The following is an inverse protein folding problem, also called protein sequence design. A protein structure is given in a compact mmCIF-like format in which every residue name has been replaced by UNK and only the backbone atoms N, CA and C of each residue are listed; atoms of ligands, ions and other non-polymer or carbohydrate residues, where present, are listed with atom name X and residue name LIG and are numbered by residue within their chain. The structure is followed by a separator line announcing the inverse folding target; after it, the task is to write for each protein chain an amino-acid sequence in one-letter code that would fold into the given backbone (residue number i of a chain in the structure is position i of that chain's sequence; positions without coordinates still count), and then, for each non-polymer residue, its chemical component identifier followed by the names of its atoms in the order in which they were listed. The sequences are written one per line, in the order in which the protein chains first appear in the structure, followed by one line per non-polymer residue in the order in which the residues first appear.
data_IF_454219786724
#
_entry.id   IF_454219786724
#
_cell.length_a   1.000
_cell.length_b   1.000
_cell.length_c   1.000
_cell.angle_alpha   90.00
_cell.angle_beta   90.00
_cell.angle_gamma   90.00
#
_symmetry.space_group_name_H-M   'P 1'
#
loop_
_entity.id
_entity.type
_entity.pdbx_description
1 polymer ?
#
# COMPACT_ATOMS: atom_id res chain seq x y z
N UNK A 1 12.58 18.29 3.28
CA UNK A 1 11.69 18.09 4.26
C UNK A 1 11.23 16.72 4.13
N UNK A 2 10.74 16.31 3.15
CA UNK A 2 10.02 15.02 2.78
C UNK A 2 11.09 13.88 2.81
N UNK A 3 12.68 14.27 2.24
CA UNK A 3 13.76 13.11 2.71
C UNK A 3 13.81 13.05 3.82
N UNK A 4 14.05 14.07 4.92
CA UNK A 4 14.37 13.73 6.06
C UNK A 4 13.09 13.01 6.85
N UNK A 5 11.86 13.33 6.60
CA UNK A 5 10.94 12.26 6.97
C UNK A 5 10.34 11.08 6.84
N UNK A 6 11.54 10.65 5.66
CA UNK A 6 10.93 9.38 5.02
C UNK A 6 12.02 8.71 5.32
N UNK A 7 13.40 9.24 5.69
CA UNK A 7 14.62 8.48 6.58
C UNK A 7 13.70 8.35 8.26
N UNK A 8 13.42 9.34 8.90
CA UNK A 8 12.97 8.79 9.84
C UNK A 8 11.70 8.35 10.19
N UNK A 9 10.69 8.28 9.35
CA UNK A 9 9.77 7.11 9.99
C UNK A 9 10.76 5.51 9.29
N UNK A 10 11.10 5.84 8.27
CA UNK A 10 11.80 4.15 7.82
C UNK A 10 12.61 3.77 9.15
N UNK A 11 13.54 4.78 9.67
CA UNK A 11 14.27 3.92 11.32
C UNK A 11 13.06 3.83 11.92
N UNK A 12 12.06 4.25 12.54
CA UNK A 12 10.81 4.00 13.39
C UNK A 12 10.33 2.32 13.29
N UNK A 13 10.19 2.95 12.02
CA UNK A 13 9.78 1.07 11.41
C UNK A 13 10.25 0.03 11.63
N UNK A 14 11.62 0.36 10.90
CA UNK A 14 12.43 -0.61 11.74
C UNK A 14 12.69 -1.20 12.74
N UNK A 15 12.86 -0.42 13.46
CA UNK A 15 12.89 -0.55 14.66
C UNK A 15 11.85 -1.27 15.58
N UNK A 16 10.49 -0.74 15.29
CA UNK A 16 9.65 -1.31 15.50
C UNK A 16 9.76 -2.98 15.16
N UNK A 17 9.92 -3.28 13.81
CA UNK A 17 10.25 -4.74 13.41
C UNK A 17 11.13 -5.50 13.93
N UNK A 18 12.35 -4.89 14.33
CA UNK A 18 13.56 -5.41 15.16
C UNK A 18 12.98 -5.60 16.38
N UNK A 19 11.85 -5.13 16.83
CA UNK A 19 11.52 -5.20 18.14
C UNK A 19 10.37 -6.23 18.26
N UNK A 20 9.64 -6.81 16.79
CA UNK A 20 8.40 -7.50 16.71
C UNK A 20 7.06 -7.35 16.93
N UNK A 21 7.56 -5.62 17.00
CA UNK A 21 6.24 -4.79 16.72
C UNK A 21 5.30 -4.67 15.49
N UNK A 22 6.14 -5.00 14.75
CA UNK A 22 5.42 -4.84 12.93
C UNK A 22 6.12 -5.97 12.30
N UNK A 23 5.53 -6.74 11.67
CA UNK A 23 6.05 -8.25 10.64
C UNK A 23 6.56 -7.44 9.12
N UNK A 24 5.71 -6.59 8.78
CA UNK A 24 6.10 -6.02 7.42
C UNK A 24 5.76 -4.78 7.41
N UNK A 25 6.08 -3.81 6.17
CA UNK A 25 5.58 -2.33 5.70
C UNK A 25 6.20 -2.14 4.92
N UNK A 26 5.46 -1.42 4.32
CA UNK A 26 5.78 -1.22 2.29
C UNK A 26 5.20 0.62 2.10
N UNK A 27 5.72 1.66 1.49
CA UNK A 27 5.25 2.42 1.32
C UNK A 27 4.50 2.47 0.20
N UNK A 28 3.08 2.74 0.25
CA UNK A 28 2.19 3.04 -0.48
C UNK A 28 2.15 4.11 -1.06
N UNK A 29 0.65 4.81 -1.40
CA UNK A 29 0.06 6.51 -1.80
C UNK A 29 0.63 7.05 -2.77
N UNK A 30 1.16 7.83 -2.36
CA UNK A 30 0.91 9.15 -3.95
C UNK A 30 2.24 9.36 -3.94
N UNK A 31 3.48 8.92 -3.15
CA UNK A 31 4.94 8.71 -3.14
C UNK A 31 4.95 7.49 -3.97
N UNK A 32 4.38 6.23 -3.66
CA UNK A 32 4.08 4.80 -4.23
C UNK A 32 4.53 4.83 -5.71
N UNK A 33 3.06 5.92 -5.74
CA UNK A 33 2.72 5.85 -7.52
C UNK A 33 3.65 6.78 -7.85
N UNK A 34 4.50 8.17 -7.87
CA UNK A 34 5.67 8.66 -7.95
C UNK A 34 6.89 7.92 -8.62
N UNK A 35 6.90 6.88 -7.41
CA UNK A 35 8.55 5.91 -7.23
C UNK A 35 8.11 4.78 -8.69
N UNK A 36 6.66 4.41 -9.04
CA UNK A 36 6.09 3.68 -10.22
C UNK A 36 6.12 4.42 -11.52
N UNK A 37 6.15 5.63 -11.47
CA UNK A 37 6.47 6.94 -12.70
C UNK A 37 5.50 7.55 -13.06
N UNK A 38 4.48 7.48 -12.54
CA UNK A 38 3.92 8.68 -12.51
C UNK A 38 2.77 9.30 -11.10
N UNK A 39 4.26 10.54 -11.79
CA UNK A 39 4.13 11.43 -10.48
C UNK A 39 3.02 12.90 -9.77
N UNK A 40 3.09 12.70 -9.41
CA UNK A 40 2.06 13.46 -8.65
C UNK A 40 2.56 14.33 -7.57
N UNK A 41 1.52 15.49 -7.21
CA UNK A 41 1.61 15.85 -6.05
C UNK A 41 0.83 15.31 -4.75
N UNK A 42 1.80 15.26 -3.51
CA UNK A 42 1.20 14.45 -2.37
C UNK A 42 1.88 15.19 -1.03
N UNK A 43 1.02 15.45 0.07
CA UNK A 43 1.47 16.47 1.31
C UNK A 43 1.74 15.20 2.26
N UNK A 44 1.47 14.05 1.93
CA UNK A 44 1.43 12.83 3.33
C UNK A 44 2.18 11.38 2.88
N UNK A 45 2.83 11.10 4.03
CA UNK A 45 3.76 10.00 3.48
C UNK A 45 2.62 8.68 4.22
N UNK A 46 2.63 7.41 2.88
CA UNK A 46 1.73 6.89 3.52
C UNK A 46 2.43 5.51 3.37
N UNK A 47 2.06 4.34 4.27
CA UNK A 47 2.57 2.96 4.52
C UNK A 47 1.29 1.97 4.81
N UNK A 48 1.37 0.69 4.05
CA UNK A 48 0.96 -0.66 4.48
C UNK A 48 1.54 -1.16 5.45
N UNK A 49 0.86 -1.60 6.55
CA UNK A 49 1.84 -2.30 7.70
C UNK A 49 1.25 -4.01 8.03
N UNK A 50 1.71 -4.46 8.52
CA UNK A 50 1.11 -5.82 8.88
C UNK A 50 1.46 -6.16 10.22
N UNK A 51 0.76 -6.51 11.22
CA UNK A 51 1.19 -7.01 12.36
C UNK A 51 0.90 -8.54 12.29
N UNK A 52 2.05 -9.55 12.86
CA UNK A 52 1.86 -10.47 13.49
C UNK A 52 1.07 -10.38 15.08
N UNK A 53 1.47 -11.24 15.50
CA UNK A 53 0.95 -11.77 16.99
C UNK A 53 1.12 -10.33 18.14
N UNK A 54 1.51 -9.10 17.37
CA UNK A 54 1.59 -7.79 18.18
C UNK A 54 0.17 -6.57 18.37
N UNK A 55 0.17 -5.96 19.25
CA UNK A 55 -0.67 -5.14 19.99
C UNK A 55 -0.70 -4.04 18.84
N UNK A 56 -1.85 -3.75 18.36
CA UNK A 56 -1.74 -2.59 17.57
C UNK A 56 -1.18 -1.13 18.97
N UNK A 57 -1.70 -1.32 19.82
CA UNK A 57 -1.82 -0.37 20.84
C UNK A 57 -0.04 -0.43 21.54
N UNK A 58 0.34 -1.15 21.10
CA UNK A 58 1.88 -1.60 21.78
C UNK A 58 2.72 -0.52 20.70
N UNK A 59 2.60 -1.01 19.07
CA UNK A 59 2.93 -0.50 18.05
C UNK A 59 2.77 1.31 18.11
N UNK A 60 1.24 1.56 18.40
CA UNK A 60 0.94 3.34 18.80
C UNK A 60 1.79 3.74 19.35
N UNK A 61 1.92 3.05 20.50
CA UNK A 61 3.06 3.84 21.88
C UNK A 61 4.84 4.08 21.07
N UNK A 62 5.37 3.10 20.31
CA UNK A 62 6.30 2.54 19.79
C UNK A 62 6.55 4.02 19.15
N UNK A 63 5.63 4.25 17.87
CA UNK A 63 5.84 5.34 16.94
C UNK A 63 5.31 6.86 17.04
N UNK A 64 4.73 6.56 18.61
CA UNK A 64 4.14 8.13 18.88
C UNK A 64 2.82 8.29 18.26
N UNK A 65 1.74 7.39 17.85
CA UNK A 65 0.80 7.57 16.49
C UNK A 65 -0.56 7.26 17.07
N UNK A 66 -1.61 8.09 17.01
CA UNK A 66 -2.66 7.49 17.14
C UNK A 66 -3.22 6.93 16.17
N UNK A 67 -3.78 5.61 17.16
CA UNK A 67 -4.52 4.74 16.65
C UNK A 67 -5.89 4.90 16.46
N UNK A 68 -6.77 4.49 15.41
CA UNK A 68 -8.04 4.41 14.85
C UNK A 68 -8.11 3.41 14.39
N UNK A 69 -8.80 2.28 15.30
CA UNK A 69 -9.70 1.26 14.26
C UNK A 69 -10.26 1.34 13.45
N UNK A 70 -10.52 0.09 12.78
CA UNK A 70 -11.28 0.07 10.75
C UNK A 70 -12.78 0.09 11.54
N UNK A 71 -13.46 0.16 10.76
CA UNK A 71 -14.89 0.30 11.09
C UNK A 71 -15.65 -1.21 10.99
N UNK A 72 -16.42 -1.79 11.86
CA UNK A 72 -16.98 -3.38 11.73
C UNK A 72 -16.52 -3.43 10.21
N UNK A 73 -17.61 -2.84 8.74
CA UNK A 73 -17.36 -3.04 8.09
C UNK A 73 -16.43 -3.34 7.09
N UNK A 74 -15.15 -2.02 7.47
CA UNK A 74 -14.11 -2.28 6.83
C UNK A 74 -12.90 -3.53 6.68
N UNK A 75 -12.54 -3.93 5.99
CA UNK A 75 -11.57 -4.95 5.97
C UNK A 75 -10.44 -4.36 6.44
N UNK A 76 -10.29 -3.19 6.89
CA UNK A 76 -9.06 -2.60 7.15
C UNK A 76 -9.03 -2.86 8.61
N UNK A 77 -7.97 -3.21 9.07
CA UNK A 77 -7.99 -3.16 10.76
C UNK A 77 -7.96 -1.75 11.69
N UNK A 78 -7.73 -0.85 10.52
CA UNK A 78 -7.38 0.48 11.17
C UNK A 78 -6.18 1.71 10.68
N UNK A 79 -6.02 2.61 11.23
CA UNK A 79 -4.86 3.75 10.47
C UNK A 79 -4.21 4.35 11.69
N UNK A 80 -3.08 4.44 11.38
CA UNK A 80 -1.99 4.75 12.82
C UNK A 80 -1.81 6.11 11.69
N UNK A 81 -2.09 7.39 12.64
CA UNK A 81 -1.73 8.81 12.62
C UNK A 81 -0.62 9.85 13.20
N UNK A 82 0.72 9.72 12.64
CA UNK A 82 1.69 10.88 13.18
C UNK A 82 2.11 11.25 12.65
N UNK A 83 3.11 12.10 12.53
CA UNK A 83 3.81 13.24 11.99
C UNK A 83 5.33 13.24 12.11
N UNK A 84 6.07 13.63 11.11
CA UNK A 84 7.56 13.93 11.90
C UNK A 84 7.87 15.50 11.50
N UNK A 85 8.81 16.51 12.37
CA UNK A 85 8.64 17.32 12.00
C UNK A 85 10.14 17.95 11.23
N UNK A 86 10.64 18.28 10.57
CA UNK A 86 11.80 18.33 9.83
C UNK A 86 11.46 20.46 9.64
N UNK A 87 12.42 21.13 10.28
CA UNK A 87 12.63 22.42 9.87
C UNK A 87 11.43 22.63 9.94
N UNK A 88 11.21 22.79 11.51
CA UNK A 88 9.51 23.70 12.08
C UNK A 88 8.13 22.86 10.84
N UNK A 89 8.19 22.23 10.01
CA UNK A 89 7.53 21.39 9.11
C UNK A 89 6.69 20.18 9.77
N UNK A 90 5.55 20.14 9.44
CA UNK A 90 5.12 18.53 10.40
C UNK A 90 4.98 18.03 8.92
N UNK A 91 5.18 16.90 8.85
CA UNK A 91 4.82 16.21 7.23
C UNK A 91 3.99 14.52 7.99
N UNK A 92 2.84 14.82 7.46
CA UNK A 92 1.87 13.87 7.98
C UNK A 92 2.63 12.29 7.51
N UNK A 93 1.85 11.81 8.36
CA UNK A 93 2.54 10.24 8.35
C UNK A 93 0.93 9.39 7.99
N UNK A 94 0.80 8.48 7.51
CA UNK A 94 -0.42 7.07 7.52
C UNK A 94 0.11 6.62 7.63
N UNK A 95 -0.23 5.52 8.49
CA UNK A 95 0.06 3.95 8.67
C UNK A 95 -1.29 2.94 8.10
N UNK A 96 -1.56 2.41 7.00
CA UNK A 96 -2.68 1.65 7.29
C UNK A 96 -2.77 0.27 7.47
N UNK A 97 -3.00 -0.31 8.44
CA UNK A 97 -3.12 -2.38 9.28
C UNK A 97 -3.82 -2.72 8.05
N UNK A 98 -3.72 -3.36 7.34
CA UNK A 98 -4.19 -4.34 6.39
C UNK A 98 -4.49 -5.46 7.07
N UNK A 99 -5.45 -6.27 6.71
CA UNK A 99 -6.21 -7.61 7.34
C UNK A 99 -5.17 -8.72 7.01
N UNK A 100 -5.03 -9.69 7.63
CA UNK A 100 -3.69 -10.23 7.52
C UNK A 100 -3.94 -11.33 6.65
N UNK A 101 -5.30 -11.41 5.62
CA UNK A 101 -5.77 -12.24 4.34
C UNK A 101 -5.22 -11.76 3.15
N UNK A 102 -4.78 -9.99 3.39
CA UNK A 102 -3.81 -9.20 2.77
C UNK A 102 -2.81 -8.96 2.52
N UNK A 103 -1.93 -9.69 3.28
CA UNK A 103 -0.90 -9.18 3.52
C UNK A 103 -0.16 -10.71 2.26
N UNK A 104 -0.36 -11.78 1.97
CA UNK A 104 0.52 -12.59 1.21
C UNK A 104 0.19 -11.99 -0.05
N UNK A 105 -0.87 -10.81 -0.72
CA UNK A 105 -1.09 -10.45 -1.88
C UNK A 105 -0.15 -9.14 -1.83
N UNK A 106 -0.22 -7.96 -0.85
CA UNK A 106 0.31 -6.67 -0.72
C UNK A 106 1.85 -7.07 -0.70
N UNK A 107 2.30 -7.70 0.14
CA UNK A 107 3.60 -7.87 0.64
C UNK A 107 4.70 -8.78 -0.03
N UNK A 108 3.64 -9.60 -1.11
CA UNK A 108 4.62 -10.48 -1.58
C UNK A 108 6.02 -10.57 -2.92
N UNK A 109 5.70 -9.52 -3.11
CA UNK A 109 6.69 -8.27 -4.28
C UNK A 109 6.61 -6.76 -3.53
N UNK A 110 7.89 -6.76 -2.55
CA UNK A 110 7.99 -5.25 -2.27
C UNK A 110 9.63 -4.95 -3.34
N UNK A 111 9.19 -4.04 -3.38
CA UNK A 111 10.58 -3.55 -4.11
C UNK A 111 11.22 -2.55 -3.44
N UNK A 112 12.70 -2.53 -3.26
CA UNK A 112 13.73 -1.19 -3.02
C UNK A 112 13.67 -0.11 -3.93
N UNK A 113 13.13 0.97 -3.67
CA UNK A 113 13.24 1.94 -4.57
C UNK A 113 13.51 3.39 -4.34
N UNK A 114 14.26 3.95 -4.79
CA UNK A 114 15.10 5.52 -4.70
C UNK A 114 13.65 6.53 -4.59
N UNK A 115 13.45 7.02 -2.92
CA UNK A 115 12.28 7.73 -3.30
C UNK A 115 13.22 9.19 -2.38
N UNK A 116 13.12 10.34 -3.14
CA UNK A 116 13.60 11.43 -2.78
C UNK A 116 15.27 11.15 -2.13
N UNK A 117 15.73 10.20 -2.48
CA UNK A 117 16.95 9.88 -2.78
C UNK A 117 17.63 8.82 -1.12
N UNK A 118 16.81 8.67 -0.65
CA UNK A 118 16.23 7.58 0.07
C UNK A 118 15.93 5.96 -0.09
N UNK A 119 16.45 5.05 -0.02
CA UNK A 119 15.97 3.56 -0.34
C UNK A 119 14.85 3.24 0.48
N UNK A 120 13.63 2.77 0.00
CA UNK A 120 12.75 2.58 0.24
C UNK A 120 12.39 1.60 0.14
N UNK A 121 11.42 0.62 0.66
CA UNK A 121 10.56 -0.89 0.35
C UNK A 121 9.16 0.08 -0.11
N UNK A 122 9.09 -0.88 -1.33
CA UNK A 122 7.49 -0.25 -2.06
C UNK A 122 6.89 -1.11 -2.35
N UNK A 123 5.35 -1.19 -2.28
CA UNK A 123 4.59 -2.19 -2.48
C UNK A 123 4.70 -2.45 -3.97
N UNK A 124 4.68 -3.77 -4.87
CA UNK A 124 4.66 -3.84 -6.36
C UNK A 124 3.87 -2.45 -6.91
N UNK A 125 3.67 -2.23 -8.02
CA UNK A 125 2.60 -1.45 -8.88
C UNK A 125 1.95 -2.40 -9.33
N UNK A 126 1.32 -3.38 -9.21
CA UNK A 126 0.28 -4.45 -9.10
C UNK A 126 -0.59 -4.12 -7.76
N UNK A 127 0.28 -4.41 -6.38
CA UNK A 127 -0.73 -4.10 -5.21
C UNK A 127 -0.90 -2.95 -5.07
N UNK A 128 -0.33 -1.86 -5.59
CA UNK A 128 -0.39 -0.59 -5.62
C UNK A 128 -1.94 -0.18 -5.88
N UNK A 129 -1.90 -0.54 -7.57
CA UNK A 129 -3.34 -0.71 -8.18
C UNK A 129 -4.46 -1.66 -7.15
N UNK A 130 -4.59 -2.65 -6.90
CA UNK A 130 -5.47 -2.89 -6.11
C UNK A 130 -5.70 -2.23 -4.69
N UNK A 131 -4.87 -1.54 -4.04
CA UNK A 131 -5.58 -0.91 -3.39
C UNK A 131 -5.81 0.58 -3.66
N UNK A 132 -5.25 0.91 -4.63
CA UNK A 132 -6.17 2.14 -5.12
C UNK A 132 -7.74 2.24 -5.66
N UNK A 133 -7.88 0.85 -6.51
CA UNK A 133 -9.32 0.45 -6.84
C UNK A 133 -10.07 0.24 -5.40
N UNK A 134 -9.30 -0.45 -4.28
CA UNK A 134 -10.03 -0.27 -2.72
C UNK A 134 -10.25 0.69 -2.14
N UNK A 135 -10.18 1.58 -2.49
CA UNK A 135 -9.92 3.11 -2.25
C UNK A 135 -11.09 3.76 -2.44
N UNK A 136 -11.13 3.50 -3.97
CA UNK A 136 -12.67 3.94 -4.71
C UNK A 136 -12.30 5.12 -5.08
N UNK A 137 -11.53 6.45 -4.55
CA UNK A 137 -11.68 7.48 -4.54
C UNK A 137 -11.33 8.09 -6.00
N UNK A 138 -11.77 9.46 -6.61
CA UNK A 138 -11.68 9.79 -7.87
C UNK A 138 -9.98 9.75 -8.04
N UNK A 139 -9.23 10.40 -7.20
CA UNK A 139 -7.66 10.24 -7.58
C UNK A 139 -7.28 9.10 -7.53
N UNK A 140 -7.58 7.96 -7.00
CA UNK A 140 -7.48 6.45 -6.54
C UNK A 140 -7.66 6.11 -7.57
N UNK A 141 -8.40 5.94 -8.38
CA UNK A 141 -9.00 5.57 -9.67
C UNK A 141 -8.23 6.45 -11.41
N UNK A 142 -7.44 7.91 -10.79
CA UNK A 142 -6.77 8.22 -11.69
C UNK A 142 -5.23 7.50 -11.65
N UNK A 143 -4.69 7.36 -10.45
CA UNK A 143 -3.33 7.41 -10.29
C UNK A 143 -3.59 5.78 -10.70
N UNK A 144 -4.25 4.64 -10.34
CA UNK A 144 -4.41 3.24 -10.98
C UNK A 144 -4.03 3.45 -12.50
N UNK A 145 -5.13 4.13 -12.60
CA UNK A 145 -5.15 4.04 -14.78
C UNK A 145 -3.55 4.94 -15.14
N UNK A 146 -2.70 5.93 -14.58
CA UNK A 146 -1.58 6.57 -14.82
C UNK A 146 -0.47 5.15 -14.42
N UNK A 147 -0.84 4.47 -13.28
CA UNK A 147 0.32 3.46 -13.18
C UNK A 147 0.48 2.60 -14.54
N UNK A 148 -1.24 2.05 -14.58
CA UNK A 148 -1.29 1.12 -16.04
C UNK A 148 -0.14 1.78 -17.04
N UNK A 149 -0.95 2.85 -17.54
CA UNK A 149 -0.10 3.73 -18.88
C UNK A 149 1.22 3.56 -18.82
N UNK A 150 1.75 3.72 -17.28
CA UNK A 150 2.95 4.00 -17.32
C UNK A 150 3.84 2.39 -17.53
N UNK A 151 3.47 1.57 -16.90
CA UNK A 151 3.66 0.26 -16.87
C UNK A 151 3.34 -0.56 -18.00
N UNK A 152 2.67 -0.49 -18.75
CA UNK A 152 2.20 -1.13 -20.49
C UNK A 152 2.15 -2.66 -19.83
N UNK A 153 1.60 -3.22 -18.92
CA UNK A 153 1.50 -4.41 -18.61
C UNK A 153 1.69 -5.52 -20.18
N UNK A 154 3.18 -6.06 -20.24
CA UNK A 154 3.04 -6.41 -21.17
C UNK A 154 2.26 -7.44 -21.91
N UNK A 155 1.74 -7.93 -23.08
CA UNK A 155 0.63 -8.80 -23.49
C UNK A 155 0.49 -10.06 -22.66
N UNK A 156 2.03 -10.92 -22.11
CA UNK A 156 2.13 -12.34 -21.15
C UNK A 156 1.58 -11.82 -19.65
N UNK A 157 1.63 -10.48 -19.27
CA UNK A 157 1.16 -10.42 -17.82
C UNK A 157 -0.44 -10.43 -17.80
N UNK A 158 -1.49 -10.43 -18.99
CA UNK A 158 -2.75 -9.26 -18.99
C UNK A 158 -3.60 -10.08 -19.69
N UNK A 159 -2.91 -11.22 -20.40
CA UNK A 159 -3.88 -12.07 -21.29
C UNK A 159 -5.10 -13.23 -20.53
N UNK A 160 -5.53 -13.31 -19.29
CA UNK A 160 -6.36 -14.55 -19.39
C UNK A 160 -6.16 -15.53 -20.93
N UNK A 161 -5.46 -16.70 -20.71
CA UNK A 161 -5.30 -17.04 -22.20
C UNK A 161 -6.91 -17.58 -22.40
N UNK A 162 -7.29 -17.17 -23.77
CA UNK A 162 -8.98 -17.20 -24.26
C UNK A 162 -9.24 -19.29 -24.26
N UNK A 163 -8.61 -20.33 -23.84
CA UNK A 163 -8.81 -21.03 -23.81
C UNK A 163 -9.32 -21.58 -22.03
N UNK A 164 -9.10 -20.31 -21.28
CA UNK A 164 -10.87 -20.69 -19.71
C UNK A 164 -11.46 -20.26 -20.35
N UNK A 165 -11.85 -19.36 -21.29
CA UNK A 165 -13.69 -18.86 -21.36
C UNK A 165 -14.06 -20.17 -21.92
N UNK A 166 -13.96 -20.75 -22.85
CA UNK A 166 -14.14 -22.15 -23.81
C UNK A 166 -14.98 -23.11 -22.76
N UNK A 167 -14.54 -23.24 -21.73
CA UNK A 167 -15.62 -24.00 -20.58
C UNK A 167 -16.52 -23.95 -19.83
N UNK A 168 -17.29 -22.60 -19.80
CA UNK A 168 -18.32 -22.13 -19.39
C UNK A 168 -18.87 -22.69 -20.47
N UNK A 169 -19.77 -23.60 -20.57
CA UNK A 169 -20.35 -24.20 -21.22
C UNK A 169 -21.89 -23.75 -21.59
N UNK A 170 -22.27 -23.23 -22.25
CA UNK A 170 -23.45 -22.49 -22.92
C UNK A 170 -24.28 -23.94 -22.76
N UNK A 171 -24.87 -24.38 -21.95
CA UNK A 171 -25.54 -25.35 -21.64
C UNK A 171 -27.45 -24.78 -22.51
N UNK A 172 -27.03 -24.83 -23.58
CA UNK A 172 -28.98 -24.80 -24.35
C UNK A 172 -29.50 -25.62 -23.76
N UNK A 173 -30.60 -25.02 -22.94
CA UNK A 173 -31.66 -25.65 -22.72
C UNK A 173 -33.18 -25.70 -23.96
N UNK A 174 -32.97 -27.19 -24.82
CA UNK A 174 -33.94 -27.70 -25.65
C UNK A 174 -35.08 -27.29 -25.15
N UNK A 175 -36.12 -26.87 -25.65
CA UNK A 175 -37.55 -27.57 -25.44
C UNK A 175 -38.29 -28.78 -25.89
N UNK A 176 -38.49 -29.44 -25.45
CA UNK A 176 -39.99 -30.16 -25.83
C UNK A 176 -41.12 -29.73 -24.84
#
# INVERSE_FOLDING_TARGET
MFAQALTEIVRRLDDAKARHLLDQYALIGGFAVSAWGAPRATHDVDFALALGSSDAAALARHLRAEFQPGEPDDPLRGIFRTSVTVDDLSVPIQLVLLPPAWNALIFREVESLLVFGCTVRVVSWQALILLKLYAGGPQDMLDAQQILAVRQPTQVEGQPSLHSLTRLGCRRRGRL
#
